data_IF_965684080029
#
_entry.id   IF_965684080029
#
_cell.length_a   1.000
_cell.length_b   1.000
_cell.length_c   1.000
_cell.angle_alpha   90.00
_cell.angle_beta   90.00
_cell.angle_gamma   90.00
#
_symmetry.space_group_name_H-M   'P 1'
#
loop_
_entity.id
_entity.type
_entity.pdbx_description
1 polymer ?
#
# COMPACT_ATOMS: atom_id res chain seq x y z
N UNK A 1 -11.94 -13.94 -0.78
CA UNK A 1 -10.22 -15.05 -0.70
C UNK A 1 -9.87 -13.75 -1.46
N UNK A 2 -8.49 -13.46 -0.71
CA UNK A 2 -7.79 -12.48 -0.81
C UNK A 2 -6.10 -13.27 -1.67
N UNK A 3 -5.92 -12.80 -2.92
CA UNK A 3 -4.85 -13.55 -3.30
C UNK A 3 -3.76 -12.77 -3.00
N UNK A 4 -2.48 -13.10 -2.28
CA UNK A 4 -1.46 -12.26 -1.56
C UNK A 4 -0.19 -12.15 -2.40
N UNK A 5 0.58 -11.37 -3.21
CA UNK A 5 1.63 -10.90 -3.46
C UNK A 5 2.41 -10.25 -2.56
N UNK A 6 3.36 -10.25 -2.28
CA UNK A 6 4.64 -9.30 -1.27
C UNK A 6 5.10 -7.97 -1.97
N UNK A 7 4.69 -6.94 -1.45
CA UNK A 7 4.87 -5.58 -1.59
C UNK A 7 5.10 -4.57 -0.68
N UNK A 8 6.56 -5.01 -0.16
CA UNK A 8 7.05 -4.03 0.46
C UNK A 8 6.75 -4.25 2.34
N UNK A 9 7.65 -3.89 3.27
CA UNK A 9 7.56 -4.22 4.79
C UNK A 9 8.14 -2.87 5.50
N UNK A 10 7.12 -2.01 6.38
CA UNK A 10 7.39 -1.38 7.25
C UNK A 10 8.19 -1.87 8.56
N UNK A 11 8.35 -1.02 9.57
CA UNK A 11 8.63 -1.68 11.08
C UNK A 11 7.98 -2.35 11.61
N UNK A 12 6.31 -2.22 11.48
CA UNK A 12 5.35 -3.02 12.12
C UNK A 12 4.60 -3.72 11.55
N UNK A 13 4.35 -3.45 10.34
CA UNK A 13 3.72 -4.31 9.38
C UNK A 13 4.67 -4.44 8.24
N UNK A 14 3.15 -5.45 7.11
CA UNK A 14 3.58 -5.62 5.76
C UNK A 14 2.72 -5.66 5.22
N UNK A 15 3.26 -5.31 3.44
CA UNK A 15 1.95 -4.33 3.10
C UNK A 15 1.87 -5.28 1.70
N UNK A 16 0.90 -5.95 1.17
CA UNK A 16 0.53 -6.87 0.23
C UNK A 16 -0.26 -6.49 -0.85
N UNK A 17 -0.42 -6.64 -2.11
CA UNK A 17 -1.13 -6.94 -3.09
C UNK A 17 -2.25 -7.36 -2.96
N UNK A 18 -3.54 -7.51 -2.86
CA UNK A 18 -4.73 -8.29 -2.77
C UNK A 18 -5.91 -7.51 -4.14
N UNK A 19 -6.81 -8.51 -3.85
CA UNK A 19 -8.13 -8.22 -4.42
C UNK A 19 -9.62 -8.23 -3.68
N UNK A 20 -10.11 -6.94 -3.83
CA UNK A 20 -11.28 -6.84 -3.25
C UNK A 20 -12.05 -6.83 -4.05
N UNK A 21 -13.48 -7.99 -3.98
CA UNK A 21 -14.24 -8.42 -4.56
C UNK A 21 -15.65 -7.65 -3.76
N UNK A 22 -16.05 -6.51 -4.56
CA UNK A 22 -17.22 -5.98 -4.36
C UNK A 22 -18.45 -6.55 -4.26
N UNK A 23 -19.56 -6.84 -3.72
CA UNK A 23 -21.15 -6.96 -4.06
C UNK A 23 -21.57 -6.57 -5.18
N UNK A 24 -21.34 -5.95 -5.92
CA UNK A 24 -21.83 -5.68 -7.50
C UNK A 24 -20.83 -6.56 -8.40
N UNK A 25 -20.18 -8.07 -7.96
CA UNK A 25 -19.26 -8.79 -8.85
C UNK A 25 -17.83 -7.87 -9.46
N UNK A 26 -17.02 -6.89 -8.99
CA UNK A 26 -16.62 -6.02 -9.33
C UNK A 26 -15.38 -6.32 -8.61
N UNK A 27 -14.23 -6.66 -9.06
CA UNK A 27 -13.08 -6.66 -8.40
C UNK A 27 -12.16 -5.62 -8.46
N UNK A 28 -11.16 -5.04 -7.18
CA UNK A 28 -10.37 -3.79 -7.08
C UNK A 28 -9.19 -4.59 -6.93
N UNK A 29 -8.22 -4.39 -7.54
CA UNK A 29 -6.86 -4.25 -6.82
C UNK A 29 -6.31 -3.29 -5.71
N UNK A 30 -5.90 -3.84 -4.64
CA UNK A 30 -5.79 -3.08 -3.45
C UNK A 30 -4.45 -3.60 -2.55
N UNK A 31 -4.26 -2.52 -1.92
CA UNK A 31 -2.93 -2.38 -0.98
C UNK A 31 -3.59 -3.27 0.47
N UNK A 32 -2.96 -4.07 1.00
CA UNK A 32 -3.23 -4.61 2.35
C UNK A 32 -2.19 -4.57 3.38
N UNK A 33 -2.74 -3.75 4.21
CA UNK A 33 -1.41 -3.70 5.40
C UNK A 33 -1.86 -4.37 6.34
N UNK A 34 -1.12 -5.75 7.16
CA UNK A 34 -1.16 -6.28 8.26
C UNK A 34 0.03 -6.13 9.19
N UNK A 35 -0.23 -6.32 10.67
CA UNK A 35 1.35 -6.46 11.55
C UNK A 35 1.92 -7.40 11.11
N UNK A 36 2.89 -7.04 11.34
CA UNK A 36 4.39 -8.46 10.79
C UNK A 36 3.85 -9.37 11.93
N UNK A 37 3.89 -9.24 13.71
CA UNK A 37 3.57 -10.04 14.17
C UNK A 37 2.35 -9.38 15.28
N UNK A 38 1.63 -10.43 15.80
CA UNK A 38 0.74 -9.99 17.08
C UNK A 38 0.93 -8.48 17.77
N UNK A 39 2.13 -8.51 18.33
CA UNK A 39 2.62 -7.35 19.50
C UNK A 39 2.11 -5.92 18.95
N UNK A 40 2.37 -5.79 17.71
CA UNK A 40 1.95 -4.61 16.64
C UNK A 40 1.07 -4.76 16.10
N UNK A 41 -0.67 -5.41 16.59
CA UNK A 41 -1.95 -5.16 16.10
C UNK A 41 -2.43 -4.05 16.75
N UNK A 42 -2.15 -3.28 18.01
CA UNK A 42 -2.91 -2.44 18.53
C UNK A 42 -1.80 -0.98 17.70
N UNK A 43 -0.64 -1.42 16.89
CA UNK A 43 -0.44 -0.30 16.01
C UNK A 43 -0.97 0.25 14.94
N UNK A 44 -1.63 -1.03 14.00
CA UNK A 44 -2.22 -1.60 13.07
C UNK A 44 -3.63 -0.62 13.10
N UNK A 45 -4.05 -1.40 14.34
CA UNK A 45 -5.79 -0.58 15.24
C UNK A 45 -5.75 0.83 14.86
N UNK A 46 -4.83 1.20 15.50
CA UNK A 46 -4.62 2.68 15.93
C UNK A 46 -4.29 3.48 14.71
N UNK A 47 -3.34 3.16 13.24
CA UNK A 47 -3.49 3.87 12.09
C UNK A 47 -4.37 3.72 11.13
N UNK A 48 -5.42 2.69 11.68
CA UNK A 48 -6.84 2.17 10.53
C UNK A 48 -7.68 3.66 11.35
N UNK A 49 -7.56 3.72 12.82
CA UNK A 49 -8.33 4.98 13.38
C UNK A 49 -7.83 6.08 12.81
N UNK A 50 -6.75 6.51 12.75
CA UNK A 50 -6.19 7.75 12.27
C UNK A 50 -7.11 7.88 10.98
N UNK A 51 -6.48 7.23 9.53
CA UNK A 51 -6.94 6.82 8.34
C UNK A 51 -7.73 7.10 8.08
N UNK A 52 -9.06 6.66 8.94
CA UNK A 52 -10.80 6.66 8.66
C UNK A 52 -11.49 7.78 8.67
N UNK A 53 -10.68 8.41 9.56
CA UNK A 53 -11.37 10.01 9.85
C UNK A 53 -10.26 10.63 8.35
N UNK A 54 -9.61 10.02 7.25
CA UNK A 54 -8.71 11.29 6.66
C UNK A 54 -9.40 10.71 5.22
N UNK A 55 -10.16 11.62 4.50
CA UNK A 55 -10.98 12.22 3.36
C UNK A 55 -9.93 13.33 2.73
N UNK A 56 -9.18 13.03 1.63
CA UNK A 56 -7.99 13.93 0.64
C UNK A 56 -8.09 13.39 -0.35
N UNK A 57 -7.97 14.48 -1.68
CA UNK A 57 -7.06 13.64 -3.17
C UNK A 57 -5.99 13.19 -2.67
N UNK A 58 -4.88 13.86 -1.69
CA UNK A 58 -3.41 13.53 -2.05
C UNK A 58 -3.20 12.29 -0.87
N UNK A 59 -4.05 11.72 0.30
CA UNK A 59 -3.84 11.31 1.25
C UNK A 59 -4.53 9.47 0.57
N UNK A 60 -3.41 9.01 1.18
CA UNK A 60 -3.83 7.57 0.67
C UNK A 60 -5.61 7.05 0.97
N UNK A 61 -6.68 6.57 0.41
CA UNK A 61 -7.63 6.27 0.97
C UNK A 61 -7.73 4.73 1.45
N UNK A 62 -8.35 4.36 2.96
CA UNK A 62 -8.85 3.36 3.10
C UNK A 62 -10.22 3.04 2.18
N UNK A 63 -10.10 1.50 2.51
CA UNK A 63 -11.38 0.77 1.70
C UNK A 63 -12.46 -0.22 2.58
N UNK A 64 -11.34 -0.09 3.32
CA UNK A 64 -12.13 -0.98 4.39
C UNK A 64 -10.80 -1.39 5.28
N UNK A 65 -11.43 -2.12 6.64
CA UNK A 65 -11.11 -2.89 7.85
C UNK A 65 -11.36 -4.14 8.12
N UNK A 66 -10.61 -5.10 7.94
CA UNK A 66 -11.23 -6.47 8.39
C UNK A 66 -11.52 -6.85 9.56
N UNK A 67 -12.87 -7.16 9.69
CA UNK A 67 -13.35 -6.95 11.46
C UNK A 67 -12.93 -8.30 11.95
N UNK A 68 -12.40 -9.31 12.12
CA UNK A 68 -11.68 -10.36 12.63
C UNK A 68 -9.86 -10.49 13.18
N UNK A 69 -9.36 -9.32 12.26
CA UNK A 69 -8.37 -8.94 12.32
C UNK A 69 -7.77 -7.78 12.38
N UNK A 70 -6.66 -6.85 12.27
CA UNK A 70 -6.18 -5.80 12.51
C UNK A 70 -5.71 -5.77 11.03
N UNK A 71 -6.50 -5.60 9.71
CA UNK A 71 -6.09 -5.59 8.40
C UNK A 71 -6.38 -4.30 7.85
N UNK A 72 -5.65 -3.92 7.14
CA UNK A 72 -5.82 -2.59 6.55
C UNK A 72 -5.91 -2.31 5.22
N UNK A 73 -7.67 -2.43 4.41
CA UNK A 73 -7.31 -2.38 2.95
C UNK A 73 -7.73 -1.07 2.82
N UNK A 74 -6.53 -0.54 1.30
CA UNK A 74 -6.23 0.69 1.26
C UNK A 74 -6.18 0.44 -0.47
N UNK A 75 -6.82 1.71 -1.56
CA UNK A 75 -6.23 1.79 -2.85
C UNK A 75 -4.78 1.19 -2.90
N UNK A 76 -4.87 0.21 -4.19
CA UNK A 76 -3.28 0.71 -4.82
C UNK A 76 -2.49 1.42 -5.47
N UNK A 77 -1.77 1.84 -5.12
CA UNK A 77 -0.64 3.15 -5.83
C UNK A 77 0.13 2.04 -6.90
N UNK A 78 -0.21 2.11 -7.55
CA UNK A 78 0.51 1.17 -9.36
C UNK A 78 2.07 1.68 -9.65
N UNK A 79 1.91 3.11 -9.39
CA UNK A 79 3.38 3.54 -9.57
C UNK A 79 4.33 3.22 -8.41
N UNK A 80 3.46 2.38 -7.16
CA UNK A 80 4.83 2.17 -6.28
C UNK A 80 5.09 3.58 -5.60
N UNK A 81 6.30 3.74 -4.74
CA UNK A 81 6.81 4.74 -4.04
C UNK A 81 7.37 6.22 -4.65
N UNK A 82 7.27 6.92 -4.24
CA UNK A 82 8.02 8.36 -4.89
C UNK A 82 9.52 8.01 -4.50
N UNK A 83 10.45 7.43 -4.02
CA UNK A 83 11.62 7.38 -3.72
C UNK A 83 11.78 6.87 -4.94
N UNK A 84 11.70 5.41 -5.30
CA UNK A 84 12.37 4.57 -6.30
C UNK A 84 11.85 5.32 -7.78
N UNK A 85 10.65 5.83 -7.96
CA UNK A 85 9.97 6.82 -9.03
C UNK A 85 10.95 7.85 -9.15
N UNK A 86 11.84 8.53 -8.27
CA UNK A 86 12.93 9.79 -8.15
C UNK A 86 14.18 8.94 -8.60
N UNK A 87 14.58 7.79 -8.11
CA UNK A 87 15.95 7.09 -8.50
C UNK A 87 15.84 6.80 -9.74
N UNK A 88 15.26 6.17 -10.65
CA UNK A 88 15.15 6.25 -11.74
C UNK A 88 15.12 7.08 -12.81
N UNK A 89 14.19 7.59 -12.26
CA UNK A 89 14.92 9.35 -13.21
C UNK A 89 16.09 9.79 -13.25
N UNK A 90 17.03 9.57 -11.98
CA UNK A 90 18.14 10.06 -12.26
C UNK A 90 19.34 9.36 -12.82
N UNK A 91 19.38 7.75 -12.65
CA UNK A 91 19.24 7.03 -13.59
C UNK A 91 19.56 7.25 -15.31
N UNK A 92 18.44 7.17 -15.64
CA UNK A 92 17.69 7.54 -16.90
C UNK A 92 18.52 8.79 -17.18
N UNK A 93 18.67 9.67 -16.39
CA UNK A 93 19.52 10.96 -17.04
C UNK A 93 20.63 10.88 -17.13
N UNK A 94 21.38 10.21 -15.96
CA UNK A 94 22.67 9.94 -16.04
C UNK A 94 23.18 8.86 -17.61
N UNK A 95 22.37 8.52 -17.80
CA UNK A 95 22.79 7.30 -18.86
C UNK A 95 22.38 8.26 -20.04
N UNK A 96 21.56 9.05 -20.35
CA UNK A 96 21.75 9.94 -21.56
C UNK A 96 22.64 10.61 -21.58
N UNK A 97 23.12 11.68 -20.31
CA UNK A 97 24.56 12.03 -20.81
C UNK A 97 25.40 11.17 -20.48
N UNK A 98 25.54 9.99 -20.35
CA UNK A 98 26.51 9.27 -20.90
C UNK A 98 26.57 8.82 -22.36
N UNK A 99 25.81 8.58 -23.13
CA UNK A 99 25.65 7.81 -24.45
C UNK A 99 25.55 9.44 -25.31
N UNK A 100 25.23 10.26 -25.18
CA UNK A 100 25.09 11.33 -25.31
C UNK A 100 26.71 12.32 -25.74
N UNK A 101 27.63 11.88 -24.96
CA UNK A 101 28.72 12.20 -24.57
C UNK A 101 30.18 11.51 -25.38
#
# INVERSE_FOLDING_TARGET
MVEISSTGGGRYGHVSRGVLRGSNGISTDVAIKTAIDFRYEDIIENEAKIMSHLNNKNIMKILGLHNSKPEIIMELMELGNLYAAVEVKILIKKFIKLVLS
#
